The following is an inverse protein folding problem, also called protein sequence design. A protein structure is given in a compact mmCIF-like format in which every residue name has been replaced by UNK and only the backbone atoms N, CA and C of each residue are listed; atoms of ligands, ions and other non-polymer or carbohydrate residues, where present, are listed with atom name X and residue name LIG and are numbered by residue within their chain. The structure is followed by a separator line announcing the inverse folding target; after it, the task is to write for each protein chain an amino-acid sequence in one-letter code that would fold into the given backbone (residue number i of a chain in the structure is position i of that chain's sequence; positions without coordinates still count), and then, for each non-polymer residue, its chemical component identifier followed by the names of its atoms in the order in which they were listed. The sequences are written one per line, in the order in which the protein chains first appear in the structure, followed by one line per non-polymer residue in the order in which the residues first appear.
data_IF_706384341955
#
_entry.id   IF_706384341955
#
_cell.length_a   1.000
_cell.length_b   1.000
_cell.length_c   1.000
_cell.angle_alpha   90.00
_cell.angle_beta   90.00
_cell.angle_gamma   90.00
#
_symmetry.space_group_name_H-M   'P 1'
#
loop_
_entity.id
_entity.type
_entity.pdbx_description
1 polymer ?
#
# COMPACT_ATOMS: atom_id res chain seq x y z
N UNK A 1 -32.45 25.67 12.58
CA UNK A 1 -31.33 25.75 12.06
C UNK A 1 -30.14 25.26 12.80
N UNK A 2 -29.97 23.73 13.57
CA UNK A 2 -29.06 23.43 14.19
C UNK A 2 -27.86 23.05 13.42
N UNK A 3 -26.45 23.69 13.84
CA UNK A 3 -25.42 23.43 13.38
C UNK A 3 -24.80 21.80 13.19
N UNK A 4 -25.15 21.10 12.37
CA UNK A 4 -24.17 20.01 12.74
C UNK A 4 -22.46 20.32 13.03
N UNK A 5 -22.26 20.20 14.21
CA UNK A 5 -21.04 20.34 14.93
C UNK A 5 -20.59 18.81 15.08
N UNK A 6 -20.39 18.53 13.28
CA UNK A 6 -19.55 17.18 13.18
C UNK A 6 -18.22 17.15 13.11
N UNK A 7 -17.88 16.64 14.56
CA UNK A 7 -16.41 16.61 14.59
C UNK A 7 -16.48 15.63 13.93
N UNK A 8 -15.45 15.41 13.16
CA UNK A 8 -15.13 14.36 12.07
C UNK A 8 -14.45 13.26 13.26
N UNK A 9 -14.58 12.19 12.76
CA UNK A 9 -14.61 10.36 13.51
C UNK A 9 -12.98 10.60 13.48
N UNK A 10 -12.31 9.91 14.64
CA UNK A 10 -10.98 9.91 14.80
C UNK A 10 -10.27 9.90 13.92
N UNK A 11 -10.07 8.74 12.78
CA UNK A 11 -9.46 7.99 11.72
C UNK A 11 -9.23 9.36 10.53
N UNK A 12 -10.38 10.03 10.25
CA UNK A 12 -10.41 10.95 9.61
C UNK A 12 -9.57 12.55 9.90
N UNK A 13 -9.13 12.79 11.34
CA UNK A 13 -8.70 13.76 11.73
C UNK A 13 -6.82 13.42 12.09
N UNK A 14 -6.69 12.26 12.05
CA UNK A 14 -5.62 11.19 11.94
C UNK A 14 -5.34 11.26 10.56
N UNK A 15 -5.66 11.28 9.60
CA UNK A 15 -5.97 11.23 8.24
C UNK A 15 -3.96 12.18 7.66
N UNK A 16 -3.27 11.76 7.15
CA UNK A 16 -2.16 11.80 6.70
C UNK A 16 -2.18 13.23 5.62
N UNK A 17 -2.25 14.17 5.03
CA UNK A 17 -2.24 14.92 3.84
C UNK A 17 -1.07 14.09 3.03
N UNK A 18 -1.47 13.66 2.09
CA UNK A 18 -0.43 12.53 1.44
C UNK A 18 -0.16 13.88 -0.09
N UNK A 19 1.20 14.13 0.09
CA UNK A 19 1.91 14.95 -1.38
C UNK A 19 1.05 14.84 -2.57
N UNK A 20 0.50 15.37 -3.18
CA UNK A 20 -0.15 15.10 -4.60
C UNK A 20 0.60 14.31 -5.72
N UNK A 21 1.57 14.52 -5.62
CA UNK A 21 2.97 14.14 -6.20
C UNK A 21 3.24 12.66 -5.82
N UNK A 22 2.73 12.06 -4.69
CA UNK A 22 2.49 10.78 -4.15
C UNK A 22 1.05 9.86 -4.45
N UNK A 23 0.44 10.58 -5.09
CA UNK A 23 -1.19 10.25 -5.09
C UNK A 23 -1.22 8.75 -6.18
N UNK A 24 -0.12 8.67 -6.97
CA UNK A 24 -0.33 8.02 -8.31
C UNK A 24 0.46 7.02 -7.50
N UNK A 25 1.42 6.55 -6.66
CA UNK A 25 2.20 5.34 -6.27
C UNK A 25 1.29 4.76 -5.11
N UNK A 26 0.36 5.70 -4.46
CA UNK A 26 -0.47 4.90 -3.26
C UNK A 26 -1.64 4.18 -3.83
N UNK A 27 -1.91 5.03 -4.77
CA UNK A 27 -3.60 4.31 -5.71
C UNK A 27 -2.65 2.76 -6.69
N UNK A 28 -1.02 3.16 -7.13
CA UNK A 28 -0.38 1.87 -7.49
C UNK A 28 -0.07 0.53 -6.44
N UNK A 29 -0.19 1.13 -5.01
CA UNK A 29 0.00 0.11 -4.18
C UNK A 29 -1.12 -0.27 -3.63
N UNK A 30 -2.21 0.44 -3.68
CA UNK A 30 -3.39 -0.35 -3.12
C UNK A 30 -3.66 -1.15 -4.47
N UNK A 31 -3.80 -0.82 -5.59
CA UNK A 31 -4.04 -1.46 -6.62
C UNK A 31 -3.33 -2.98 -7.08
N UNK A 32 -2.32 -3.40 -6.66
CA UNK A 32 -0.78 -3.83 -6.53
C UNK A 32 -1.11 -5.05 -5.27
N UNK A 33 -1.22 -4.42 -4.27
CA UNK A 33 -1.13 -5.39 -3.35
C UNK A 33 -2.26 -6.54 -2.78
N UNK A 34 -3.31 -6.35 -3.74
CA UNK A 34 -4.46 -7.68 -3.79
C UNK A 34 -3.88 -8.76 -4.72
N UNK A 35 -2.90 -8.55 -5.83
CA UNK A 35 -2.19 -9.51 -6.17
C UNK A 35 -1.07 -10.72 -5.30
N UNK A 36 -1.01 -10.06 -4.12
CA UNK A 36 -0.27 -10.68 -3.64
C UNK A 36 -0.56 -12.15 -2.99
N UNK A 37 0.37 -13.18 -2.33
CA UNK A 37 -0.16 -14.30 -2.11
C UNK A 37 -0.75 -14.22 -0.48
N UNK A 38 -1.45 -15.68 -0.14
CA UNK A 38 -2.31 -15.18 1.14
C UNK A 38 -1.09 -15.19 2.51
N UNK A 39 0.17 -15.18 2.00
CA UNK A 39 0.95 -15.03 3.07
C UNK A 39 1.14 -13.31 3.29
N UNK A 40 1.43 -13.78 5.33
CA UNK A 40 1.95 -12.21 5.55
C UNK A 40 3.01 -11.59 5.06
N UNK A 41 3.62 -12.91 4.33
CA UNK A 41 5.35 -11.98 3.89
C UNK A 41 5.21 -12.03 1.87
N UNK A 42 3.89 -12.64 1.90
CA UNK A 42 3.79 -12.39 -0.11
C UNK A 42 4.53 -11.27 -0.25
N UNK A 43 5.39 -11.39 -1.22
CA UNK A 43 5.54 -10.30 -2.14
C UNK A 43 4.49 -9.61 -3.14
N UNK A 44 4.62 -8.76 -3.49
CA UNK A 44 3.35 -7.92 -5.28
C UNK A 44 4.76 -9.15 -5.88
N UNK A 45 3.89 -9.62 -6.60
CA UNK A 45 4.83 -10.11 -8.42
C UNK A 45 5.16 -9.60 -9.27
N UNK A 46 6.28 -9.29 -10.06
CA UNK A 46 7.45 -8.87 -10.50
C UNK A 46 6.26 -8.52 -11.65
N UNK A 47 5.78 -9.17 -12.33
CA UNK A 47 4.83 -9.15 -13.62
C UNK A 47 3.65 -8.60 -13.04
N UNK A 48 3.04 -8.28 -11.89
CA UNK A 48 1.96 -7.57 -11.49
C UNK A 48 2.54 -6.37 -11.48
N UNK A 49 3.86 -5.94 -11.03
CA UNK A 49 4.23 -4.62 -11.49
C UNK A 49 4.94 -3.78 -12.54
N UNK A 50 5.42 -4.75 -13.45
CA UNK A 50 5.83 -4.59 -14.82
C UNK A 50 4.39 -4.41 -16.11
N UNK A 51 3.50 -4.96 -15.24
CA UNK A 51 1.83 -4.69 -16.33
C UNK A 51 1.55 -3.48 -16.05
N UNK A 52 1.35 -3.18 -14.82
CA UNK A 52 0.96 -1.85 -13.91
C UNK A 52 1.27 -0.70 -14.57
N UNK A 53 3.02 -0.93 -14.64
CA UNK A 53 4.20 0.14 -15.04
C UNK A 53 3.64 0.73 -16.17
N UNK A 54 3.77 -0.17 -17.34
CA UNK A 54 2.90 -0.07 -18.64
C UNK A 54 2.07 0.53 -19.17
N UNK A 55 1.00 -0.13 -18.41
CA UNK A 55 -0.30 0.45 -18.44
C UNK A 55 -0.44 2.08 -18.23
N UNK A 56 0.67 2.56 -17.36
CA UNK A 56 0.42 3.98 -16.82
C UNK A 56 1.57 4.76 -17.46
N UNK A 57 2.40 3.99 -18.67
CA UNK A 57 3.83 4.96 -19.96
C UNK A 57 4.90 5.27 -18.65
N UNK A 58 4.92 3.98 -17.90
CA UNK A 58 6.34 3.85 -17.17
C UNK A 58 7.00 2.60 -18.06
N UNK A 59 8.03 3.23 -19.18
CA UNK A 59 8.58 2.65 -20.15
C UNK A 59 9.81 2.49 -19.91
N UNK A 60 10.18 3.24 -19.54
CA UNK A 60 12.16 3.57 -19.43
C UNK A 60 12.45 2.86 -18.04
N UNK A 61 13.82 2.03 -18.60
CA UNK A 61 14.26 1.34 -17.01
C UNK A 61 14.41 2.08 -15.69
N UNK A 62 14.62 3.18 -16.09
CA UNK A 62 15.41 3.99 -14.64
C UNK A 62 14.25 4.35 -13.93
N UNK A 63 12.82 4.78 -14.69
CA UNK A 63 11.48 4.54 -14.57
C UNK A 63 11.53 3.72 -13.98
N UNK A 64 11.30 2.72 -14.30
CA UNK A 64 10.61 1.09 -13.33
C UNK A 64 11.02 0.92 -12.75
N UNK A 65 12.49 1.10 -12.61
CA UNK A 65 13.39 0.35 -11.15
C UNK A 65 13.22 1.71 -10.46
N UNK A 66 13.06 2.49 -10.36
CA UNK A 66 12.61 3.64 -9.06
C UNK A 66 11.06 2.91 -8.57
N UNK A 67 9.79 2.67 -9.55
CA UNK A 67 9.00 2.42 -9.30
C UNK A 67 8.63 1.04 -8.86
N UNK A 68 9.51 0.13 -8.95
CA UNK A 68 9.42 -1.50 -8.89
C UNK A 68 10.07 -1.05 -7.44
N UNK A 69 11.02 -0.63 -6.75
CA UNK A 69 11.86 -0.18 -5.58
C UNK A 69 10.33 0.27 -4.80
N UNK A 70 9.88 1.25 -5.03
CA UNK A 70 8.75 1.67 -4.36
C UNK A 70 7.72 0.75 -3.81
N UNK A 71 7.31 0.21 -4.94
CA UNK A 71 6.25 -0.61 -4.57
C UNK A 71 6.83 -1.91 -3.87
N UNK A 72 8.38 -2.30 -4.00
CA UNK A 72 8.67 -3.49 -3.21
C UNK A 72 9.00 -2.90 -1.53
N UNK A 73 9.26 -1.33 -1.43
CA UNK A 73 9.52 -0.98 0.22
C UNK A 73 8.48 -1.03 0.75
N UNK A 74 7.00 -0.51 0.03
CA UNK A 74 5.83 -0.03 0.31
C UNK A 74 4.88 -1.44 0.93
N UNK A 75 5.18 -2.76 0.16
CA UNK A 75 5.13 -3.88 0.35
C UNK A 75 5.43 -4.37 1.81
N UNK A 76 6.76 -3.94 1.82
CA UNK A 76 8.20 -4.40 3.12
C UNK A 76 6.96 -3.98 4.47
N UNK A 77 6.99 -2.34 4.20
CA UNK A 77 6.16 -2.02 5.41
C UNK A 77 4.91 -2.17 5.81
N UNK A 78 4.31 -2.75 4.63
CA UNK A 78 2.92 -3.10 4.90
C UNK A 78 2.20 -4.24 5.70
N UNK A 79 3.27 -5.49 5.45
CA UNK A 79 3.67 -6.56 5.65
C UNK A 79 4.18 -6.71 7.49
N UNK A 80 4.89 -5.52 7.58
CA UNK A 80 5.55 -5.37 9.02
C UNK A 80 4.13 -4.37 9.92
N UNK A 81 3.64 -3.78 9.25
CA UNK A 81 2.29 -3.30 9.77
C UNK A 81 1.20 -4.43 9.71
N UNK A 82 1.25 -5.40 9.13
CA UNK A 82 -0.11 -6.73 9.35
C UNK A 82 0.43 -7.89 10.81
N UNK A 83 1.70 -8.22 10.05
CA UNK A 83 2.31 -8.78 11.40
C UNK A 83 2.88 -8.06 12.49
N UNK A 84 2.64 -6.68 13.14
CA UNK A 84 2.53 -6.04 13.93
C UNK A 84 1.17 -6.21 14.86
N UNK A 85 0.11 -6.40 13.64
CA UNK A 85 -1.04 -6.54 14.41
C UNK A 85 -1.87 -7.74 14.49
N UNK A 86 -1.15 -9.10 13.98
CA UNK A 86 -1.68 -10.33 14.02
C UNK A 86 -1.59 -10.86 15.28
N UNK A 87 -2.61 -11.44 15.65
CA UNK A 87 -2.87 -11.69 17.32
C UNK A 87 -1.80 -13.04 17.64
N UNK A 88 -1.22 -13.48 18.80
CA UNK A 88 -0.20 -13.99 19.10
C UNK A 88 -0.99 -15.30 18.85
N UNK A 89 -0.10 -16.63 18.49
CA UNK A 89 -0.50 -17.91 18.05
C UNK A 89 -0.92 -18.94 19.22
N UNK A 90 -2.35 -19.26 18.95
CA UNK A 90 -2.70 -20.00 20.32
C UNK A 90 -1.57 -20.79 20.90
N UNK A 91 -0.99 -20.56 22.27
CA UNK A 91 -0.29 -21.49 22.92
C UNK A 91 -0.90 -23.15 22.83
N UNK A 92 0.30 -23.98 22.02
CA UNK A 92 -0.40 -25.27 22.37
C UNK A 92 0.20 -25.85 23.55
N UNK A 93 -0.60 -26.27 23.95
CA UNK A 93 -0.87 -27.19 25.16
C UNK A 93 -0.33 -28.71 25.05
#
# INVERSE_FOLDING_TARGET
MEREDGVPPKPLRERPDLPDHLSFEWRAFHALVTDRGPSLHAAIPFASIDRYAARYGIDDPDGFDRFHRLMSAMNATFSEVLASRAPAPPSRH
#
